data_IF_278005874445
#
_entry.id   IF_278005874445
#
_cell.length_a   1.000
_cell.length_b   1.000
_cell.length_c   1.000
_cell.angle_alpha   90.00
_cell.angle_beta   90.00
_cell.angle_gamma   90.00
#
_symmetry.space_group_name_H-M   'P 1'
#
loop_
_entity.id
_entity.type
_entity.pdbx_description
1 polymer ?
#
# COMPACT_ATOMS: atom_id res chain seq x y z
N UNK A 1 -1.99 -22.94 2.88
CA UNK A 1 -1.85 -21.53 2.19
C UNK A 1 -1.49 -21.37 0.62
N UNK A 2 -2.49 -21.53 -0.40
CA UNK A 2 -2.38 -21.98 -1.75
C UNK A 2 -1.67 -20.78 -2.47
N UNK A 3 -0.52 -20.26 -3.10
CA UNK A 3 0.19 -18.91 -3.66
C UNK A 3 -0.40 -19.08 -4.61
N UNK A 4 -1.78 -18.27 -4.74
CA UNK A 4 -2.22 -18.08 -6.31
C UNK A 4 -1.00 -17.46 -7.06
N UNK A 5 -0.43 -17.77 -7.88
CA UNK A 5 0.78 -18.00 -8.90
C UNK A 5 0.56 -16.52 -9.81
N UNK A 6 -0.67 -16.02 -9.70
CA UNK A 6 -1.07 -15.40 -10.61
C UNK A 6 -1.57 -13.54 -10.39
N UNK A 7 -1.21 -13.45 -8.81
CA UNK A 7 -1.31 -11.73 -8.70
C UNK A 7 0.15 -11.28 -9.07
N UNK A 8 0.34 -10.96 -10.20
CA UNK A 8 0.82 -9.86 -10.53
C UNK A 8 0.62 -8.61 -10.13
N UNK A 9 1.54 -7.95 -8.94
CA UNK A 9 0.99 -6.40 -8.28
C UNK A 9 1.12 -6.07 -9.33
N UNK A 10 0.07 -5.03 -10.27
CA UNK A 10 0.70 -4.53 -11.38
C UNK A 10 0.36 -2.85 -10.63
N UNK A 11 0.46 -2.82 -9.36
CA UNK A 11 0.04 -1.22 -8.62
C UNK A 11 -0.76 -0.44 -8.89
N UNK A 12 -1.79 -1.37 -9.57
CA UNK A 12 -2.67 -0.79 -9.73
C UNK A 12 -4.59 -1.25 -9.07
N UNK A 13 -4.66 0.04 -8.39
CA UNK A 13 -5.72 -0.27 -7.62
C UNK A 13 -7.50 -0.52 -8.26
N UNK A 14 -7.82 -1.48 -7.46
CA UNK A 14 -8.85 -2.12 -7.81
C UNK A 14 -9.92 -2.44 -6.69
N UNK A 15 -11.45 -1.83 -6.91
CA UNK A 15 -12.46 -1.76 -5.87
C UNK A 15 -13.12 -2.58 -6.71
N UNK A 16 -13.95 -3.51 -6.20
CA UNK A 16 -14.70 -4.86 -6.55
C UNK A 16 -14.81 -5.11 -8.41
N UNK A 17 -12.96 -5.30 -8.16
CA UNK A 17 -12.77 -6.02 -9.58
C UNK A 17 -12.37 -5.53 -10.53
N UNK A 18 -12.66 -3.71 -10.45
CA UNK A 18 -12.80 -2.63 -11.61
C UNK A 18 -11.27 -2.08 -11.15
N UNK A 19 -10.76 -2.02 -12.07
CA UNK A 19 -9.43 -0.88 -12.00
C UNK A 19 -10.50 0.57 -11.57
N UNK A 20 -9.81 1.07 -10.71
CA UNK A 20 -10.48 2.18 -10.02
C UNK A 20 -9.55 3.59 -9.54
N UNK A 21 -10.04 4.91 -9.80
CA UNK A 21 -8.61 5.65 -9.17
C UNK A 21 -8.81 5.59 -7.66
N UNK A 22 -7.39 5.59 -7.10
CA UNK A 22 -6.93 5.56 -5.86
C UNK A 22 -7.49 6.83 -5.66
N UNK A 23 -7.79 6.98 -4.20
CA UNK A 23 -7.32 8.58 -3.03
C UNK A 23 -6.07 9.34 -3.71
N UNK A 24 -6.02 9.96 -4.09
CA UNK A 24 -4.62 10.88 -5.00
C UNK A 24 -3.67 11.32 -3.89
N UNK A 25 -3.96 10.90 -2.48
CA UNK A 25 -2.87 10.87 -1.28
C UNK A 25 -2.44 9.54 -1.28
N UNK A 26 -2.94 8.72 -2.19
CA UNK A 26 -1.98 7.16 -1.93
C UNK A 26 -0.99 7.00 -2.89
N UNK A 27 -0.86 8.21 -4.09
CA UNK A 27 0.23 8.18 -4.46
C UNK A 27 0.67 9.63 -4.31
N UNK A 28 0.87 10.04 -2.78
CA UNK A 28 1.40 10.73 -2.50
C UNK A 28 2.78 10.45 -1.50
N UNK A 29 3.75 10.28 -2.28
CA UNK A 29 5.34 9.34 -1.59
C UNK A 29 5.08 10.18 -0.27
N UNK A 30 5.41 11.40 0.16
CA UNK A 30 5.79 12.35 1.08
C UNK A 30 4.64 11.91 2.63
N UNK A 31 3.27 11.81 2.02
CA UNK A 31 2.44 11.02 2.94
C UNK A 31 2.30 9.65 3.28
N UNK A 32 3.05 8.80 2.45
CA UNK A 32 2.88 7.00 2.72
C UNK A 32 4.27 7.35 3.98
N UNK A 33 5.82 8.05 3.48
CA UNK A 33 6.87 8.17 4.46
C UNK A 33 6.43 8.78 5.63
N UNK A 34 5.57 9.51 6.14
CA UNK A 34 5.25 10.26 7.36
C UNK A 34 4.33 9.40 7.86
N UNK A 35 3.17 8.68 7.14
CA UNK A 35 2.80 7.44 7.77
C UNK A 35 3.47 6.27 8.22
N UNK A 36 4.53 5.80 7.55
CA UNK A 36 5.79 4.97 7.72
C UNK A 36 6.43 5.26 9.32
N UNK A 37 6.79 6.46 9.40
CA UNK A 37 7.35 6.82 10.61
C UNK A 37 6.63 6.78 12.00
N UNK A 38 5.18 7.44 11.61
CA UNK A 38 4.12 7.39 12.82
C UNK A 38 4.23 6.08 13.03
N UNK A 39 4.06 5.28 12.56
CA UNK A 39 3.59 3.82 12.74
C UNK A 39 4.85 2.94 13.21
N UNK A 40 6.26 3.44 12.60
CA UNK A 40 7.25 3.07 13.78
C UNK A 40 7.48 3.45 15.04
N UNK A 41 7.14 4.79 15.06
CA UNK A 41 6.68 5.45 16.66
C UNK A 41 5.70 4.52 17.19
N UNK A 42 4.98 4.20 16.71
CA UNK A 42 4.16 3.59 17.58
C UNK A 42 4.72 2.19 18.23
N UNK A 43 5.01 1.36 16.98
CA UNK A 43 4.82 0.05 17.35
C UNK A 43 6.36 -0.61 17.98
N UNK A 44 7.46 0.25 17.38
CA UNK A 44 8.65 0.16 17.25
C UNK A 44 9.21 -0.73 16.26
N UNK A 45 8.91 -1.04 15.43
CA UNK A 45 9.21 -1.73 14.54
C UNK A 45 9.24 -0.61 12.81
N UNK A 46 10.58 -0.60 12.51
CA UNK A 46 10.94 0.02 11.05
C UNK A 46 10.43 -1.12 10.23
N UNK A 47 10.61 -0.58 9.24
CA UNK A 47 10.10 -1.12 7.43
C UNK A 47 11.41 -0.57 7.12
N UNK A 48 12.30 -1.76 6.97
CA UNK A 48 13.96 -1.49 6.22
C UNK A 48 13.56 -2.56 5.13
#
# INVERSE_FOLDING_TARGET
>A
MEEDKQTKVSGRYFFHQKEAYSNPDADNVTLQERLLDVCAGITGISFS
#
